data_IF_296820098011
#
_entry.id   IF_296820098011
#
_cell.length_a   1.000
_cell.length_b   1.000
_cell.length_c   1.000
_cell.angle_alpha   90.00
_cell.angle_beta   90.00
_cell.angle_gamma   90.00
#
_symmetry.space_group_name_H-M   'P 1'
#
loop_
_entity.id
_entity.type
_entity.pdbx_description
1 polymer ?
#
# COMPACT_ATOMS: atom_id res chain seq x y z
N UNK A 1 -13.39 28.36 39.85
CA UNK A 1 -12.72 27.68 38.62
C UNK A 1 -13.34 27.70 36.90
N UNK A 2 -12.59 28.52 36.31
CA UNK A 2 -12.88 28.29 34.95
C UNK A 2 -12.77 26.87 34.11
N UNK A 3 -13.69 26.68 33.78
CA UNK A 3 -13.57 25.06 33.18
C UNK A 3 -13.27 25.92 31.61
N UNK A 4 -11.89 25.75 31.38
CA UNK A 4 -11.36 25.67 29.66
C UNK A 4 -12.27 24.89 28.70
N UNK A 5 -13.47 25.31 28.37
CA UNK A 5 -13.76 24.55 27.05
C UNK A 5 -12.52 24.46 26.16
N UNK A 6 -12.16 23.57 25.82
CA UNK A 6 -11.37 23.01 24.91
C UNK A 6 -12.42 23.26 23.37
N UNK A 7 -12.68 24.43 22.67
CA UNK A 7 -13.39 23.74 21.42
C UNK A 7 -12.63 23.22 20.12
N UNK A 8 -12.60 22.35 19.66
CA UNK A 8 -12.25 21.71 19.07
C UNK A 8 -13.12 21.88 17.58
N UNK A 9 -13.95 22.74 17.52
CA UNK A 9 -14.86 23.25 16.49
C UNK A 9 -14.15 23.32 15.26
N UNK A 10 -13.02 23.22 15.06
CA UNK A 10 -12.18 23.89 14.13
C UNK A 10 -12.08 22.86 13.17
N UNK A 11 -11.92 21.64 13.16
CA UNK A 11 -11.74 20.35 12.23
C UNK A 11 -12.77 20.50 11.59
N UNK A 12 -12.70 20.20 10.04
CA UNK A 12 -13.78 20.61 8.85
C UNK A 12 -14.38 19.41 8.42
N UNK A 13 -15.18 18.80 8.55
CA UNK A 13 -16.20 17.59 7.73
C UNK A 13 -16.92 17.77 6.60
N UNK A 14 -16.40 17.93 5.57
CA UNK A 14 -17.16 18.28 4.44
C UNK A 14 -17.56 16.97 3.36
N UNK A 15 -19.24 17.10 3.51
CA UNK A 15 -19.82 15.39 2.22
C UNK A 15 -20.29 16.55 1.04
N UNK A 16 -19.42 15.46 0.12
CA UNK A 16 -20.66 16.28 -0.92
C UNK A 16 -21.94 15.73 -0.92
N UNK A 17 -22.62 17.24 -1.15
CA UNK A 17 -23.91 16.76 -1.69
C UNK A 17 -24.81 17.10 -0.08
N UNK A 18 -24.24 16.44 0.31
CA UNK A 18 -25.30 17.06 1.97
C UNK A 18 -25.01 18.52 2.25
N UNK A 19 -26.36 18.82 2.97
CA UNK A 19 -26.56 20.08 3.17
C UNK A 19 -27.25 20.23 4.68
N UNK A 20 -27.00 18.99 5.68
CA UNK A 20 -27.02 18.96 7.06
C UNK A 20 -25.85 19.08 7.55
N UNK A 21 -26.30 20.56 8.40
CA UNK A 21 -24.87 21.15 9.20
C UNK A 21 -24.14 19.85 9.88
N UNK A 22 -22.71 19.94 10.20
CA UNK A 22 -21.48 18.90 10.00
C UNK A 22 -20.76 19.60 11.59
N UNK A 23 -20.89 19.55 12.50
CA UNK A 23 -19.75 19.59 13.33
C UNK A 23 -19.20 18.38 14.23
N UNK A 24 -17.60 18.60 13.96
CA UNK A 24 -16.83 17.24 14.19
C UNK A 24 -16.57 17.12 16.05
N UNK A 25 -17.06 16.20 16.69
CA UNK A 25 -16.97 15.83 17.94
C UNK A 25 -15.80 14.63 18.11
N UNK A 26 -15.59 14.22 17.77
CA UNK A 26 -14.11 13.35 17.22
C UNK A 26 -13.41 12.42 16.28
N UNK A 27 -12.64 12.18 16.44
CA UNK A 27 -12.54 11.24 15.24
C UNK A 27 -11.07 10.47 15.39
N UNK A 28 -10.95 9.36 14.65
CA UNK A 28 -9.69 8.48 15.02
C UNK A 28 -9.16 8.27 13.70
N UNK A 29 -7.98 8.55 13.13
CA UNK A 29 -7.46 8.57 12.10
C UNK A 29 -6.43 7.23 12.08
N UNK A 30 -6.24 6.40 11.32
CA UNK A 30 -5.11 5.90 10.54
C UNK A 30 -4.62 5.51 9.37
N UNK A 31 -3.08 5.77 9.26
CA UNK A 31 -2.77 5.85 8.15
C UNK A 31 -1.13 4.87 8.28
N UNK A 32 -1.14 4.25 7.12
CA UNK A 32 -0.03 3.75 6.72
C UNK A 32 1.02 3.66 5.79
N UNK A 33 2.02 3.53 5.21
CA UNK A 33 2.37 2.99 3.93
C UNK A 33 2.42 1.73 3.20
N UNK A 34 1.62 1.92 2.07
CA UNK A 34 1.37 0.72 0.97
C UNK A 34 -0.29 0.22 1.90
N UNK A 35 -0.61 0.98 2.31
CA UNK A 35 -2.48 0.59 3.14
C UNK A 35 -3.27 2.29 3.10
N UNK A 36 -4.27 1.52 2.71
CA UNK A 36 -5.06 2.87 2.60
C UNK A 36 -5.81 3.49 3.58
N UNK A 37 -5.63 4.81 3.94
CA UNK A 37 -5.88 5.28 5.29
C UNK A 37 -7.68 4.77 5.88
N UNK A 38 -7.96 5.32 6.86
CA UNK A 38 -9.29 5.13 7.02
C UNK A 38 -9.44 6.62 8.74
N UNK A 39 -10.02 6.90 8.38
CA UNK A 39 -10.91 8.13 9.32
C UNK A 39 -12.13 7.58 9.77
N UNK A 40 -12.82 7.59 10.51
CA UNK A 40 -13.50 7.34 11.70
C UNK A 40 -14.14 9.03 12.63
N UNK A 41 -15.13 9.70 11.59
CA UNK A 41 -15.31 11.02 12.30
C UNK A 41 -16.79 10.22 12.72
N UNK A 42 -16.85 11.35 13.92
CA UNK A 42 -18.37 11.26 14.87
C UNK A 42 -18.39 12.49 14.57
N UNK A 43 -20.23 13.37 14.45
CA UNK A 43 -20.38 14.78 13.91
C UNK A 43 -21.77 14.84 14.41
N UNK A 44 -21.83 16.16 14.88
CA UNK A 44 -23.35 16.25 15.40
C UNK A 44 -23.95 16.86 14.49
N UNK A 45 -25.46 17.33 14.04
CA UNK A 45 -26.04 17.76 13.43
C UNK A 45 -27.76 18.02 14.06
N UNK A 46 -27.82 19.20 13.56
CA UNK A 46 -29.55 19.61 13.99
C UNK A 46 -30.65 18.88 13.22
N UNK A 47 -29.99 18.62 12.28
CA UNK A 47 -30.40 17.03 10.89
C UNK A 47 -30.36 15.75 11.58
N UNK A 48 -31.85 15.31 11.91
CA UNK A 48 -31.78 14.30 12.74
C UNK A 48 -32.38 12.77 11.44
N UNK A 49 -32.69 13.50 10.43
CA UNK A 49 -32.78 12.04 9.19
C UNK A 49 -32.15 12.32 8.62
N UNK A 50 -30.80 12.19 8.54
CA UNK A 50 -29.45 12.17 7.31
C UNK A 50 -29.51 10.81 6.92
N UNK A 51 -30.04 10.54 5.27
CA UNK A 51 -30.69 9.59 5.33
C UNK A 51 -29.06 8.68 4.22
N UNK A 52 -28.74 7.41 4.54
CA UNK A 52 -27.43 6.69 4.21
C UNK A 52 -27.06 7.27 2.68
N UNK A 53 -28.18 7.29 1.49
CA UNK A 53 -27.50 7.46 0.90
C UNK A 53 -27.62 8.92 0.13
N UNK A 54 -27.52 9.85 0.85
CA UNK A 54 -26.90 10.99 1.03
C UNK A 54 -25.72 10.81 1.30
N UNK A 55 -24.81 9.83 2.47
CA UNK A 55 -23.75 10.23 2.57
C UNK A 55 -23.12 9.21 2.15
N UNK A 56 -23.44 7.74 2.00
CA UNK A 56 -22.46 6.95 1.38
C UNK A 56 -21.95 6.76 -0.26
N UNK A 57 -20.67 6.56 -0.48
CA UNK A 57 -20.36 6.63 -1.91
C UNK A 57 -20.11 8.38 -2.20
N UNK A 58 -20.49 9.18 -1.47
CA UNK A 58 -20.05 10.35 -1.81
C UNK A 58 -18.60 11.24 -1.32
N UNK A 59 -17.91 11.95 -1.75
CA UNK A 59 -16.28 12.19 -1.85
C UNK A 59 -16.55 13.11 -0.58
N UNK A 60 -15.38 12.87 0.52
CA UNK A 60 -15.46 13.43 1.65
C UNK A 60 -14.50 14.16 1.76
N UNK A 61 -14.31 15.81 2.35
CA UNK A 61 -13.03 16.54 2.47
C UNK A 61 -13.30 16.60 4.19
N UNK A 62 -12.00 16.44 4.93
CA UNK A 62 -11.49 15.98 6.42
C UNK A 62 -9.97 17.00 6.35
N UNK A 63 -10.25 17.86 7.01
CA UNK A 63 -9.47 19.10 7.31
C UNK A 63 -9.10 19.01 8.70
N UNK A 64 -7.98 18.80 9.01
CA UNK A 64 -7.31 19.36 10.37
C UNK A 64 -6.63 20.74 10.38
N UNK A 65 -6.73 21.30 11.28
CA UNK A 65 -7.10 22.90 11.28
C UNK A 65 -5.97 22.91 12.55
N UNK A 66 -5.68 24.36 12.73
CA UNK A 66 -4.91 24.91 14.26
C UNK A 66 -6.16 25.30 15.04
N UNK A 67 -6.04 25.34 16.41
CA UNK A 67 -6.68 26.65 17.26
C UNK A 67 -6.87 27.44 16.85
N UNK A 68 -8.14 28.50 16.34
CA UNK A 68 -8.32 29.68 15.95
C UNK A 68 -7.06 30.62 16.81
N UNK A 69 -6.53 31.06 16.20
CA UNK A 69 -5.44 32.23 17.02
C UNK A 69 -6.46 33.59 17.31
N UNK A 70 -6.67 34.63 18.15
CA UNK A 70 -7.22 36.08 18.16
C UNK A 70 -6.76 37.34 17.64
N UNK A 71 -7.35 37.53 16.57
CA UNK A 71 -6.81 38.20 15.45
C UNK A 71 -6.65 38.07 13.87
N UNK A 72 -6.85 36.34 13.95
CA UNK A 72 -6.86 36.12 12.44
C UNK A 72 -8.14 35.48 11.61
N UNK A 73 -8.49 36.10 10.79
CA UNK A 73 -10.19 35.72 10.66
C UNK A 73 -10.32 34.09 9.75
N UNK A 74 -9.52 33.77 9.24
CA UNK A 74 -9.39 32.92 8.18
C UNK A 74 -8.10 31.66 8.77
N UNK A 75 -9.28 30.69 9.21
CA UNK A 75 -8.40 29.38 9.61
C UNK A 75 -7.93 28.52 8.37
N UNK A 76 -6.63 28.32 8.04
CA UNK A 76 -6.19 28.36 7.29
C UNK A 76 -5.99 26.50 7.62
N UNK A 77 -6.40 25.54 6.63
CA UNK A 77 -6.26 23.93 7.39
C UNK A 77 -4.87 23.36 7.07
N UNK A 78 -4.08 22.89 7.87
CA UNK A 78 -2.80 22.34 7.76
C UNK A 78 -2.72 21.23 7.30
N UNK A 79 -3.74 20.48 6.90
CA UNK A 79 -3.92 19.09 6.09
C UNK A 79 -4.95 18.73 5.74
N UNK A 80 -5.53 18.55 4.75
CA UNK A 80 -6.97 17.82 4.00
C UNK A 80 -6.93 17.02 3.72
N UNK A 81 -7.32 16.00 4.20
CA UNK A 81 -7.92 14.49 2.97
C UNK A 81 -8.72 14.67 2.89
N UNK A 82 -8.35 13.93 1.20
CA UNK A 82 -10.16 13.64 0.52
C UNK A 82 -10.01 12.56 0.03
N UNK A 83 -11.20 11.88 -0.08
CA UNK A 83 -11.98 10.55 -0.04
C UNK A 83 -13.41 10.79 -0.49
N UNK A 84 -13.57 8.58 0.08
CA UNK A 84 -15.10 8.71 -0.31
C UNK A 84 -15.58 8.13 1.08
N UNK A 85 -16.97 8.61 1.35
CA UNK A 85 -17.16 8.09 2.47
C UNK A 85 -17.65 6.76 2.10
N UNK A 86 -17.32 5.38 3.30
CA UNK A 86 -17.38 3.95 2.95
C UNK A 86 -18.14 3.68 3.88
N UNK A 87 -18.86 4.37 5.05
CA UNK A 87 -19.57 3.91 6.26
C UNK A 87 -20.33 4.89 6.83
N UNK A 88 -20.96 4.80 7.49
CA UNK A 88 -22.16 5.91 7.95
C UNK A 88 -23.22 5.08 9.02
N UNK A 89 -23.11 5.55 10.03
CA UNK A 89 -23.99 5.04 11.35
C UNK A 89 -24.65 6.33 11.87
N UNK A 90 -25.87 5.87 12.30
CA UNK A 90 -26.59 6.88 13.11
C UNK A 90 -26.08 6.41 14.56
N UNK A 91 -25.65 6.94 15.57
CA UNK A 91 -25.11 6.93 16.66
C UNK A 91 -25.96 6.65 17.91
N UNK A 92 -26.94 8.16 18.13
CA UNK A 92 -28.04 8.48 18.75
C UNK A 92 -28.60 9.98 18.82
N UNK A 93 -29.53 10.40 19.36
CA UNK A 93 -30.62 11.24 18.88
C UNK A 93 -30.95 11.99 20.13
N UNK A 94 -30.99 13.39 20.59
CA UNK A 94 -31.38 13.88 21.22
C UNK A 94 -32.37 14.92 21.05
N UNK A 95 -32.91 15.82 21.85
CA UNK A 95 -34.28 16.86 21.63
C UNK A 95 -33.58 17.96 20.79
N UNK A 96 -32.38 18.25 20.84
CA UNK A 96 -32.09 19.25 19.48
C UNK A 96 -30.69 18.51 18.49
N UNK A 97 -30.18 18.05 18.78
CA UNK A 97 -29.27 17.14 17.29
C UNK A 97 -29.15 15.56 17.27
N UNK A 98 -28.58 15.23 16.34
CA UNK A 98 -28.02 13.90 16.53
C UNK A 98 -26.66 13.47 16.00
N UNK A 99 -26.26 12.31 16.78
CA UNK A 99 -24.68 12.00 16.55
C UNK A 99 -24.34 11.10 15.82
N UNK A 100 -23.79 11.27 14.48
CA UNK A 100 -23.14 10.39 13.66
C UNK A 100 -21.99 10.10 13.53
N UNK A 101 -21.76 8.49 12.45
CA UNK A 101 -20.19 8.54 12.73
C UNK A 101 -19.99 8.39 10.88
N UNK A 102 -18.98 8.40 10.24
CA UNK A 102 -18.68 8.30 9.01
C UNK A 102 -17.46 7.46 8.70
N UNK A 103 -17.27 7.12 7.66
CA UNK A 103 -16.14 6.31 7.56
C UNK A 103 -15.48 6.95 6.16
N UNK A 104 -14.01 7.60 6.05
CA UNK A 104 -13.63 8.20 4.96
C UNK A 104 -12.79 7.56 4.86
N UNK A 105 -12.16 7.06 3.61
CA UNK A 105 -11.02 6.35 3.19
C UNK A 105 -10.50 6.36 1.67
N UNK A 106 -9.69 6.68 1.15
CA UNK A 106 -9.14 6.99 -0.18
C UNK A 106 -10.05 5.94 -1.00
N UNK A 107 -10.31 6.37 -2.15
CA UNK A 107 -10.93 5.41 -3.48
C UNK A 107 -10.55 4.01 -3.19
N UNK A 108 -9.26 4.03 -3.66
CA UNK A 108 -8.66 2.72 -3.57
C UNK A 108 -8.64 1.89 -2.45
N UNK A 109 -9.61 1.93 -1.48
CA UNK A 109 -10.36 1.25 -0.56
C UNK A 109 -11.36 0.27 -0.78
N UNK A 110 -12.00 1.20 -2.25
CA UNK A 110 -13.64 0.35 -2.25
C UNK A 110 -12.92 -0.72 -3.38
N UNK A 111 -11.42 -1.30 -3.50
CA UNK A 111 -10.79 -2.45 -4.20
C UNK A 111 -11.61 -3.65 -3.23
N UNK A 112 -11.58 -3.36 -1.24
CA UNK A 112 -11.79 -4.92 -1.50
C UNK A 112 -13.36 -5.38 -1.25
N UNK A 113 -14.12 -4.36 -2.39
CA UNK A 113 -15.40 -4.85 -2.72
C UNK A 113 -15.55 -5.50 -3.68
N UNK A 114 -14.19 -5.88 -4.39
CA UNK A 114 -14.42 -6.96 -5.72
C UNK A 114 -13.68 -8.12 -5.10
N UNK A 115 -13.94 -9.32 -5.86
CA UNK A 115 -13.62 -10.53 -5.50
C UNK A 115 -13.31 -11.07 -7.16
N UNK A 116 -11.99 -11.57 -7.62
CA UNK A 116 -12.11 -11.99 -9.07
C UNK A 116 -11.40 -13.28 -9.02
N UNK A 117 -11.73 -14.16 -10.15
CA UNK A 117 -10.95 -14.73 -10.83
C UNK A 117 -10.80 -14.37 -12.16
N UNK A 118 -9.20 -13.72 -12.53
CA UNK A 118 -8.60 -13.28 -13.81
C UNK A 118 -7.30 -13.46 -14.39
N UNK A 119 -7.11 -13.39 -16.04
CA UNK A 119 -6.05 -13.58 -16.24
C UNK A 119 -5.54 -12.54 -16.91
N UNK A 120 -4.23 -11.84 -16.58
CA UNK A 120 -3.82 -10.79 -16.98
C UNK A 120 -2.40 -11.44 -17.92
N UNK A 121 -2.36 -11.31 -19.24
CA UNK A 121 -1.15 -11.72 -19.91
C UNK A 121 -0.50 -10.53 -21.14
N UNK A 122 0.61 -10.99 -20.92
CA UNK A 122 1.86 -9.91 -21.77
C UNK A 122 1.71 -8.60 -21.22
N UNK A 123 1.89 -8.22 -19.61
CA UNK A 123 1.82 -7.28 -19.13
C UNK A 123 2.66 -7.09 -18.19
N UNK A 124 3.25 -5.75 -17.79
CA UNK A 124 3.89 -5.49 -16.60
C UNK A 124 3.22 -5.61 -15.35
N UNK A 125 3.72 -5.65 -14.14
CA UNK A 125 3.16 -5.06 -13.02
C UNK A 125 2.56 -3.83 -13.03
N UNK A 126 3.01 -2.96 -13.29
CA UNK A 126 2.20 -1.35 -13.15
C UNK A 126 1.49 -1.29 -14.36
N UNK A 127 1.36 -2.30 -15.42
CA UNK A 127 0.36 -2.26 -16.78
C UNK A 127 -1.13 -2.81 -15.64
N UNK A 128 -0.83 -4.09 -15.06
CA UNK A 128 -1.54 -4.89 -14.68
C UNK A 128 -2.61 -3.89 -13.52
N UNK A 129 -1.60 -2.88 -12.78
CA UNK A 129 -2.09 -2.44 -11.60
C UNK A 129 -2.76 -1.29 -12.25
N UNK A 130 -2.63 -0.30 -12.98
CA UNK A 130 -3.06 0.76 -13.98
C UNK A 130 -4.42 0.15 -14.67
N UNK A 131 -4.30 -0.86 -15.25
CA UNK A 131 -6.05 -1.52 -16.02
C UNK A 131 -6.75 -1.77 -14.82
N UNK A 132 -6.56 -2.05 -13.79
CA UNK A 132 -7.48 -2.76 -12.70
C UNK A 132 -8.24 -1.32 -11.82
N UNK A 133 -7.17 0.04 -12.09
CA UNK A 133 -7.27 0.70 -11.63
C UNK A 133 -8.66 1.89 -12.14
N UNK A 134 -8.05 1.95 -13.70
CA UNK A 134 -8.59 2.69 -14.72
C UNK A 134 -10.41 1.57 -15.37
N UNK A 135 -9.91 0.53 -15.55
CA UNK A 135 -11.19 -0.42 -16.25
C UNK A 135 -11.92 -0.62 -15.32
N UNK A 136 -11.90 -1.54 -14.12
CA UNK A 136 -11.77 -1.72 -12.58
C UNK A 136 -12.88 -1.37 -12.34
N UNK A 137 -12.16 0.21 -12.12
CA UNK A 137 -12.26 0.96 -10.72
C UNK A 137 -12.80 2.32 -11.26
N UNK A 138 -12.82 2.46 -12.30
CA UNK A 138 -13.10 3.74 -13.14
C UNK A 138 -12.00 4.88 -12.60
N UNK A 139 -10.63 4.85 -12.05
CA UNK A 139 -10.30 5.53 -11.31
C UNK A 139 -9.30 6.38 -12.95
N UNK A 140 -9.56 8.03 -12.90
CA UNK A 140 -8.80 8.88 -13.98
C UNK A 140 -7.29 8.67 -13.42
N UNK A 141 -6.46 9.13 -14.72
CA UNK A 141 -5.52 9.49 -14.64
C UNK A 141 -4.68 10.48 -13.75
N UNK A 142 -5.62 11.11 -13.46
CA UNK A 142 -5.34 12.50 -12.46
C UNK A 142 -5.04 11.86 -10.79
N UNK A 143 -5.68 10.69 -10.12
CA UNK A 143 -6.31 10.00 -9.49
C UNK A 143 -5.32 9.32 -9.16
N UNK A 144 -4.16 8.66 -9.87
CA UNK A 144 -2.81 7.75 -9.62
C UNK A 144 -1.49 8.32 -9.93
N UNK A 145 -0.19 8.27 -10.10
CA UNK A 145 0.83 8.37 -10.46
C UNK A 145 1.92 7.06 -10.85
N UNK A 146 2.74 6.58 -11.30
CA UNK A 146 3.57 5.99 -11.29
C UNK A 146 4.83 6.43 -11.30
N UNK A 147 5.92 6.95 -10.24
CA UNK A 147 7.03 7.19 -9.78
C UNK A 147 7.97 6.46 -9.89
N UNK A 148 8.21 5.41 -10.95
CA UNK A 148 9.04 4.53 -10.73
C UNK A 148 10.75 4.73 -11.27
N UNK A 149 11.69 3.92 -10.39
CA UNK A 149 13.35 4.36 -10.60
C UNK A 149 13.32 2.88 -12.07
N UNK A 150 12.55 1.77 -11.37
CA UNK A 150 12.88 0.76 -12.46
C UNK A 150 12.05 0.35 -13.43
N UNK A 151 12.33 0.18 -14.66
CA UNK A 151 11.84 -0.45 -16.06
C UNK A 151 11.28 -1.95 -15.58
N UNK A 152 9.61 -2.14 -15.35
CA UNK A 152 9.57 -3.70 -15.09
C UNK A 152 8.94 -4.82 -16.64
N UNK A 153 9.58 -5.85 -17.02
CA UNK A 153 9.96 -6.28 -17.64
C UNK A 153 8.03 -7.03 -17.94
N UNK A 154 7.72 -7.81 -18.92
CA UNK A 154 6.24 -8.02 -19.14
C UNK A 154 6.53 -9.93 -18.72
N UNK A 155 5.17 -9.51 -17.81
CA UNK A 155 4.70 -10.95 -17.94
C UNK A 155 3.95 -11.56 -18.28
N UNK A 156 4.66 -12.94 -18.73
CA UNK A 156 3.80 -14.08 -19.92
C UNK A 156 2.18 -14.61 -19.52
N UNK A 157 2.24 -14.44 -17.83
CA UNK A 157 0.47 -14.71 -17.27
C UNK A 157 0.89 -14.25 -16.05
N UNK A 158 -0.33 -13.62 -15.37
CA UNK A 158 -0.51 -13.29 -13.95
C UNK A 158 -2.21 -13.47 -13.74
N UNK A 159 -1.95 -14.82 -12.60
CA UNK A 159 -3.64 -14.81 -12.20
C UNK A 159 -4.03 -14.30 -10.94
N UNK A 160 -4.76 -13.53 -10.96
CA UNK A 160 -5.37 -13.34 -9.89
C UNK A 160 -6.75 -14.28 -9.42
N UNK A 161 -7.13 -14.71 -8.61
CA UNK A 161 -7.71 -16.42 -8.08
C UNK A 161 -7.65 -16.23 -6.68
N UNK A 162 -9.81 -16.11 -6.52
CA UNK A 162 -9.93 -16.03 -5.04
C UNK A 162 -9.76 -14.92 -3.93
N UNK A 163 -9.31 -13.55 -4.44
CA UNK A 163 -8.47 -12.22 -4.50
C UNK A 163 -9.79 -11.30 -4.49
N UNK A 164 -9.65 -10.30 -3.44
CA UNK A 164 -10.46 -8.95 -4.16
C UNK A 164 -9.16 -7.98 -4.92
N UNK A 165 -9.58 -7.18 -5.36
CA UNK A 165 -8.50 -6.30 -6.29
C UNK A 165 -7.60 -5.71 -5.44
N UNK A 166 -8.13 -5.11 -3.86
CA UNK A 166 -6.72 -4.25 -3.07
C UNK A 166 -5.58 -5.21 -2.82
N UNK A 167 -6.11 -6.88 -2.73
CA UNK A 167 -5.18 -7.66 -1.87
C UNK A 167 -3.98 -8.40 -3.89
N UNK A 168 -4.94 -8.71 -4.31
CA UNK A 168 -4.42 -8.74 -5.76
C UNK A 168 -3.27 -7.42 -6.00
N UNK A 169 -3.85 -6.30 -6.02
CA UNK A 169 -2.63 -5.15 -6.17
C UNK A 169 -1.83 -4.75 -5.54
N UNK A 170 -1.83 -4.60 -4.18
CA UNK A 170 -1.02 -4.86 -2.59
C UNK A 170 0.02 -6.03 -2.95
N UNK A 171 -0.42 -7.62 -3.09
CA UNK A 171 0.16 -8.41 -3.34
C UNK A 171 1.22 -8.37 -4.61
N UNK A 172 1.07 -7.97 -6.00
CA UNK A 172 1.59 -7.71 -7.25
C UNK A 172 3.31 -6.54 -7.15
N UNK A 173 2.28 -5.82 -5.84
CA UNK A 173 3.46 -4.37 -5.80
C UNK A 173 4.41 -5.01 -4.80
N UNK A 174 4.27 -5.20 -3.96
CA UNK A 174 5.07 -6.00 -2.57
C UNK A 174 5.72 -7.17 -2.73
N UNK A 175 5.42 -7.91 -4.18
CA UNK A 175 6.50 -8.83 -4.67
C UNK A 175 7.71 -8.44 -5.73
N UNK A 176 7.33 -7.15 -5.83
CA UNK A 176 8.31 -6.04 -6.85
C UNK A 176 8.68 -5.50 -6.21
N UNK A 177 8.58 -5.28 -4.77
CA UNK A 177 9.38 -4.16 -4.26
C UNK A 177 8.76 -2.90 -4.34
N UNK A 178 7.57 -2.27 -4.56
CA UNK A 178 7.02 -1.37 -4.95
C UNK A 178 6.09 -0.86 -3.91
N UNK A 179 6.12 0.19 -3.35
CA UNK A 179 5.38 0.88 -2.45
C UNK A 179 3.97 1.81 -2.69
N UNK A 180 3.25 2.30 -1.93
CA UNK A 180 2.62 3.66 -2.45
C UNK A 180 2.21 4.36 -0.85
N UNK A 181 1.76 5.37 -1.31
CA UNK A 181 1.10 6.55 -0.57
C UNK A 181 0.35 7.14 -1.39
N UNK A 182 -0.60 7.77 -0.05
CA UNK A 182 -1.65 8.90 -0.35
C UNK A 182 -1.23 10.55 -0.74
N UNK A 183 -1.38 11.38 -1.30
CA UNK A 183 -1.14 12.38 -1.72
C UNK A 183 -2.52 13.59 -1.50
N UNK A 184 -2.50 14.66 -1.74
CA UNK A 184 -3.30 15.48 -1.69
C UNK A 184 -2.97 16.27 -2.81
N UNK A 185 -3.95 16.34 -4.11
CA UNK A 185 -3.56 17.78 -5.03
C UNK A 185 -4.21 18.71 -4.61
N UNK A 186 -3.60 19.99 -4.12
CA UNK A 186 -4.34 20.83 -3.88
C UNK A 186 -5.27 21.71 -4.65
N UNK A 187 -4.84 21.61 -5.94
CA UNK A 187 -5.31 22.31 -6.78
C UNK A 187 -6.80 21.61 -7.42
N UNK A 188 -6.86 20.29 -7.27
CA UNK A 188 -7.84 19.50 -8.27
C UNK A 188 -8.60 18.92 -6.65
N UNK A 189 -8.37 18.93 -5.69
CA UNK A 189 -8.73 19.13 -4.09
C UNK A 189 -9.51 17.01 -4.01
N UNK A 190 -8.53 16.84 -4.96
CA UNK A 190 -8.49 14.87 -4.70
C UNK A 190 -7.42 14.37 -3.88
N UNK A 191 -7.66 13.20 -3.78
CA UNK A 191 -6.14 12.24 -3.24
C UNK A 191 -6.07 11.56 -4.65
N UNK A 192 -4.84 11.37 -4.55
CA UNK A 192 -3.48 10.97 -5.75
C UNK A 192 -3.03 9.78 -4.85
N UNK A 193 -2.70 8.34 -5.53
CA UNK A 193 -2.13 7.44 -4.92
C UNK A 193 -0.56 7.40 -5.81
N UNK A 194 0.58 7.52 -5.52
CA UNK A 194 1.60 7.82 -5.90
C UNK A 194 2.25 6.22 -5.53
N UNK A 195 2.92 6.08 -6.57
CA UNK A 195 3.60 4.48 -6.56
C UNK A 195 5.19 4.83 -6.50
N UNK A 196 5.50 4.43 -6.17
CA UNK A 196 7.36 4.42 -5.59
C UNK A 196 8.03 2.78 -5.64
N UNK A 197 9.37 2.85 -6.31
CA UNK A 197 10.26 1.96 -6.18
C UNK A 197 11.93 1.94 -5.36
N UNK A 198 12.00 3.40 -4.84
CA UNK A 198 12.93 4.12 -4.16
C UNK A 198 12.73 5.26 -3.13
N UNK A 199 13.29 5.57 -2.93
CA UNK A 199 13.77 6.50 -1.83
C UNK A 199 12.87 8.08 -2.20
N UNK A 200 12.96 8.29 -3.82
CA UNK A 200 12.48 9.38 -4.42
C UNK A 200 11.21 9.51 -3.89
N UNK A 201 10.37 9.20 -3.24
CA UNK A 201 9.28 9.54 -3.02
C UNK A 201 8.93 9.81 -1.05
N UNK A 202 10.36 9.78 -0.92
CA UNK A 202 9.90 10.39 0.70
C UNK A 202 9.97 11.94 0.42
N UNK A 203 8.63 12.51 1.12
CA UNK A 203 8.72 13.83 1.67
C UNK A 203 9.66 14.25 2.89
N UNK A 204 10.87 15.16 2.57
CA UNK A 204 11.44 15.66 3.48
C UNK A 204 11.77 17.08 4.14
N UNK A 205 12.23 17.49 4.93
CA UNK A 205 12.20 18.80 5.73
C UNK A 205 11.33 19.35 6.78
N UNK A 206 10.93 17.81 7.45
CA UNK A 206 10.20 18.35 8.71
C UNK A 206 11.72 18.13 9.64
N UNK A 207 11.80 19.35 10.84
CA UNK A 207 12.26 18.88 11.76
C UNK A 207 11.44 19.11 13.03
N UNK A 208 11.38 18.62 13.87
CA UNK A 208 10.24 18.68 15.19
C UNK A 208 11.66 18.72 16.40
N UNK A 209 11.11 19.45 17.49
CA UNK A 209 11.67 19.56 18.90
C UNK A 209 11.24 18.42 19.44
N UNK A 210 12.45 17.55 20.56
CA UNK A 210 11.50 16.43 21.49
C UNK A 210 11.27 17.43 22.51
N UNK A 211 9.84 17.30 23.29
CA UNK A 211 9.32 17.78 23.89
C UNK A 211 8.36 16.85 24.58
N UNK A 212 8.22 16.66 25.98
CA UNK A 212 7.56 16.35 26.74
C UNK A 212 6.16 16.91 27.16
N UNK A 213 4.68 16.98 26.99
CA UNK A 213 4.14 17.31 27.56
C UNK A 213 3.92 17.76 29.05
N UNK A 214 4.38 18.96 29.26
CA UNK A 214 4.27 19.21 30.79
C UNK A 214 3.43 20.62 31.27
N UNK A 215 2.30 20.05 32.15
CA UNK A 215 1.27 20.61 32.75
C UNK A 215 0.45 21.18 32.04
N UNK A 216 0.30 22.63 31.93
CA UNK A 216 -0.73 23.52 31.48
C UNK A 216 -0.10 24.34 30.63
N UNK A 217 1.47 24.20 30.30
CA UNK A 217 2.34 24.36 29.31
C UNK A 217 2.01 23.88 27.49
N UNK A 218 1.46 24.15 26.71
CA UNK A 218 1.40 23.37 25.41
C UNK A 218 1.71 24.56 24.21
N UNK A 219 3.65 24.84 24.53
CA UNK A 219 4.26 25.96 24.09
C UNK A 219 3.83 26.35 22.61
N UNK A 220 3.14 26.60 22.05
CA UNK A 220 2.45 26.92 20.85
C UNK A 220 3.25 26.11 19.62
N UNK A 221 4.11 25.55 19.79
CA UNK A 221 5.09 24.45 18.79
C UNK A 221 4.96 23.12 19.01
N UNK A 222 4.30 22.06 17.61
CA UNK A 222 4.61 21.13 17.50
C UNK A 222 5.39 20.12 17.51
N UNK A 223 5.40 19.20 18.38
CA UNK A 223 6.59 18.42 19.03
C UNK A 223 6.34 17.02 19.43
N UNK A 224 7.75 16.36 19.49
CA UNK A 224 7.73 14.63 19.28
C UNK A 224 8.33 14.30 20.87
N UNK A 225 7.48 13.57 21.29
CA UNK A 225 7.98 12.78 22.71
C UNK A 225 7.35 11.25 22.74
N UNK A 226 8.11 10.76 23.98
CA UNK A 226 7.32 9.06 24.00
C UNK A 226 8.13 8.11 22.94
N UNK A 227 10.03 8.83 22.65
CA UNK A 227 10.08 7.95 21.55
C UNK A 227 11.04 6.85 22.01
N UNK A 228 10.41 5.79 21.52
CA UNK A 228 10.86 4.30 21.74
C UNK A 228 11.49 3.81 20.48
N UNK A 229 12.84 2.95 21.00
CA UNK A 229 13.61 2.59 19.76
C UNK A 229 13.51 0.65 20.01
N UNK A 230 13.26 0.03 19.38
CA UNK A 230 13.15 -1.42 19.28
C UNK A 230 13.77 -2.41 18.42
N UNK A 231 15.10 -3.16 18.33
CA UNK A 231 15.66 -3.40 17.52
C UNK A 231 15.70 -5.25 17.41
N UNK A 232 15.68 -6.10 16.51
CA UNK A 232 16.10 -7.07 16.52
C UNK A 232 16.87 -7.85 15.08
N UNK A 233 17.79 -8.77 15.65
CA UNK A 233 18.27 -9.63 14.90
C UNK A 233 17.77 -10.11 13.61
N UNK A 234 18.17 -9.10 12.55
CA UNK A 234 17.71 -10.57 11.35
C UNK A 234 18.49 -10.46 10.17
N UNK A 235 18.19 -11.76 9.11
CA UNK A 235 18.36 -12.13 8.10
C UNK A 235 20.10 -11.33 7.34
N UNK A 236 21.24 -11.74 7.52
CA UNK A 236 22.14 -11.27 7.22
C UNK A 236 22.91 -10.97 5.63
N UNK A 237 22.14 -12.02 5.03
CA UNK A 237 22.34 -12.50 3.19
C UNK A 237 21.18 -12.90 2.39
N UNK A 238 21.22 -12.92 1.54
CA UNK A 238 19.91 -13.60 0.98
C UNK A 238 20.42 -13.98 -0.50
N UNK A 239 19.85 -15.26 -0.74
CA UNK A 239 20.33 -15.83 -1.99
C UNK A 239 18.62 -16.84 -2.85
N UNK A 240 18.72 -16.66 -3.40
CA UNK A 240 17.33 -16.63 -4.60
C UNK A 240 17.88 -17.95 -5.56
N UNK A 241 17.04 -18.79 -5.59
CA UNK A 241 17.43 -19.98 -6.53
C UNK A 241 15.89 -20.16 -7.51
N UNK A 242 15.82 -20.45 -8.92
CA UNK A 242 14.64 -20.75 -9.41
C UNK A 242 14.81 -21.99 -10.52
N UNK A 243 14.07 -22.63 -11.19
CA UNK A 243 14.31 -23.34 -12.31
C UNK A 243 13.39 -23.11 -14.02
N UNK A 244 14.55 -22.58 -15.01
CA UNK A 244 13.44 -22.26 -16.09
C UNK A 244 13.34 -23.62 -17.29
N UNK A 245 12.27 -24.41 -17.84
CA UNK A 245 12.59 -25.08 -17.92
C UNK A 245 12.90 -24.92 -20.00
N UNK A 246 12.79 -23.85 -19.83
CA UNK A 246 13.53 -23.37 -21.52
C UNK A 246 15.02 -23.42 -21.45
N UNK A 247 15.66 -23.28 -20.36
CA UNK A 247 17.11 -23.30 -20.27
C UNK A 247 17.25 -24.32 -19.06
N UNK A 248 16.83 -25.44 -19.28
CA UNK A 248 17.04 -26.43 -17.70
C UNK A 248 18.06 -26.69 -17.53
N UNK A 249 19.59 -26.16 -17.88
CA UNK A 249 20.62 -26.61 -17.52
C UNK A 249 21.51 -25.43 -16.73
N UNK A 250 20.67 -24.16 -16.85
CA UNK A 250 20.73 -23.16 -16.51
C UNK A 250 21.29 -22.86 -14.51
N UNK A 251 22.29 -22.47 -14.34
CA UNK A 251 22.71 -22.42 -12.85
C UNK A 251 22.04 -21.09 -12.36
N UNK A 252 20.63 -21.24 -11.85
CA UNK A 252 19.87 -20.28 -11.84
C UNK A 252 20.15 -20.00 -10.25
N UNK A 253 21.21 -20.48 -9.57
CA UNK A 253 21.17 -19.54 -7.99
C UNK A 253 22.09 -18.04 -7.85
N UNK A 254 21.61 -17.46 -7.28
CA UNK A 254 21.96 -16.08 -7.30
C UNK A 254 23.56 -16.09 -6.40
N UNK A 255 23.95 -15.27 -5.86
CA UNK A 255 25.36 -14.35 -5.49
C UNK A 255 24.46 -14.28 -4.13
N UNK A 256 24.98 -14.25 -2.76
CA UNK A 256 24.27 -14.01 -1.50
C UNK A 256 24.67 -12.58 -2.06
N UNK A 257 23.43 -11.78 -1.49
CA UNK A 257 23.36 -10.44 -1.75
C UNK A 257 23.16 -9.90 -0.04
N UNK A 258 23.82 -8.87 0.14
CA UNK A 258 24.20 -8.02 1.03
C UNK A 258 24.35 -6.61 0.90
N UNK A 259 22.68 -6.24 1.66
CA UNK A 259 22.73 -4.47 1.97
C UNK A 259 23.11 -3.98 2.92
N UNK A 260 23.59 -4.38 3.96
CA UNK A 260 24.24 -3.84 5.55
C UNK A 260 25.43 -2.86 5.14
N UNK A 261 26.01 -3.45 4.25
CA UNK A 261 27.26 -2.55 4.24
C UNK A 261 27.86 -2.83 5.38
N UNK A 262 28.47 -3.69 5.72
CA UNK A 262 29.39 -4.49 6.96
C UNK A 262 28.78 -4.38 8.49
N UNK A 263 27.45 -4.58 8.09
CA UNK A 263 27.10 -4.16 9.58
C UNK A 263 27.06 -5.74 10.31
N UNK A 264 27.56 -5.56 11.50
CA UNK A 264 27.80 -6.76 12.43
C UNK A 264 26.46 -7.27 13.28
N UNK A 265 25.93 -6.55 12.95
CA UNK A 265 24.60 -7.23 14.00
C UNK A 265 22.81 -8.24 13.56
N UNK A 266 23.68 -8.29 12.36
CA UNK A 266 23.08 -8.95 11.40
C UNK A 266 23.03 -10.53 11.43
N UNK A 267 22.66 -11.68 11.69
CA UNK A 267 23.11 -12.90 11.25
C UNK A 267 22.62 -13.92 10.08
N UNK A 268 23.05 -15.18 9.76
CA UNK A 268 22.27 -16.14 8.88
C UNK A 268 22.49 -15.78 7.47
N UNK A 269 21.89 -16.65 6.35
CA UNK A 269 21.24 -16.53 5.22
C UNK A 269 20.14 -16.70 5.18
N UNK A 270 19.42 -16.41 4.63
CA UNK A 270 17.77 -16.37 3.80
C UNK A 270 17.71 -17.42 2.27
N UNK A 271 17.39 -18.41 2.24
CA UNK A 271 17.62 -18.97 1.27
C UNK A 271 16.12 -18.58 0.62
N UNK A 272 15.65 -18.55 -0.68
CA UNK A 272 14.42 -18.73 -1.38
C UNK A 272 14.47 -19.53 -3.09
N UNK A 273 13.56 -20.29 -3.08
CA UNK A 273 13.10 -20.96 -3.75
C UNK A 273 12.09 -20.48 -4.55
N UNK A 274 11.66 -20.63 -5.90
CA UNK A 274 10.47 -20.38 -6.68
C UNK A 274 10.18 -18.61 -6.75
N UNK A 275 10.58 -17.61 -7.01
CA UNK A 275 10.42 -16.23 -7.08
C UNK A 275 9.76 -16.40 -8.45
N UNK A 276 9.90 -17.26 -9.37
CA UNK A 276 9.29 -17.12 -10.91
C UNK A 276 9.92 -16.46 -11.58
N UNK A 277 11.75 -16.04 -11.33
CA UNK A 277 12.41 -15.08 -12.10
C UNK A 277 12.74 -16.00 -13.78
N UNK A 278 12.91 -15.55 -14.73
CA UNK A 278 12.98 -15.99 -15.75
C UNK A 278 14.75 -16.20 -16.07
N UNK A 279 15.39 -15.35 -15.81
CA UNK A 279 17.36 -15.61 -15.42
C UNK A 279 17.69 -15.00 -14.24
N UNK A 280 19.22 -15.33 -13.80
CA UNK A 280 19.55 -14.67 -12.55
C UNK A 280 19.79 -13.17 -12.55
N UNK A 281 20.33 -12.77 -13.64
CA UNK A 281 20.22 -10.96 -13.69
C UNK A 281 21.18 -10.84 -12.70
N UNK A 282 20.83 -9.24 -12.59
CA UNK A 282 21.94 -8.27 -12.03
C UNK A 282 20.64 -7.24 -11.22
N UNK A 283 20.87 -7.00 -9.54
CA UNK A 283 20.22 -6.73 -9.01
C UNK A 283 19.42 -4.72 -9.55
N UNK A 284 19.94 -4.89 -10.42
CA UNK A 284 18.92 -3.42 -10.57
C UNK A 284 18.07 -3.73 -11.92
N UNK A 285 18.01 -5.34 -12.68
CA UNK A 285 17.53 -5.43 -13.92
C UNK A 285 16.00 -6.59 -13.29
N UNK A 286 14.91 -5.61 -12.66
CA UNK A 286 13.68 -5.50 -12.26
C UNK A 286 13.17 -7.18 -12.73
N UNK A 287 12.96 -8.02 -11.54
CA UNK A 287 12.15 -9.11 -11.67
C UNK A 287 13.26 -10.52 -11.69
N UNK A 288 14.89 -10.09 -12.23
CA UNK A 288 15.56 -10.45 -12.33
C UNK A 288 15.88 -11.80 -10.59
N UNK A 289 16.86 -12.92 -10.34
CA UNK A 289 16.63 -13.58 -9.07
C UNK A 289 17.80 -12.33 -8.49
N UNK A 290 18.62 -12.11 -9.13
CA UNK A 290 19.72 -11.16 -7.80
C UNK A 290 18.59 -10.04 -7.26
N UNK A 291 17.50 -9.63 -8.24
CA UNK A 291 16.89 -8.59 -7.64
C UNK A 291 15.76 -8.81 -6.54
N UNK A 292 15.29 -9.76 -6.88
CA UNK A 292 14.33 -10.70 -5.56
C UNK A 292 15.19 -10.75 -4.26
N UNK A 293 16.25 -11.32 -4.67
CA UNK A 293 17.17 -11.47 -3.41
C UNK A 293 17.58 -10.14 -2.71
N UNK A 294 18.04 -8.93 -3.50
CA UNK A 294 17.97 -7.76 -3.05
C UNK A 294 16.36 -7.16 -2.36
N UNK A 295 15.18 -7.18 -2.70
CA UNK A 295 14.35 -6.57 -2.59
C UNK A 295 13.99 -7.62 -1.02
N UNK A 296 14.03 -8.76 -1.17
CA UNK A 296 13.63 -9.15 0.03
C UNK A 296 14.82 -9.23 1.31
N UNK A 297 16.38 -8.84 0.89
CA UNK A 297 17.36 -8.48 1.85
C UNK A 297 16.29 -6.72 2.72
N UNK A 298 16.06 -6.05 1.83
CA UNK A 298 15.88 -4.46 2.08
C UNK A 298 14.51 -4.41 3.08
N UNK A 299 13.60 -5.74 3.13
CA UNK A 299 12.71 -5.90 3.64
C UNK A 299 13.14 -6.56 5.17
N UNK A 300 14.13 -7.76 5.42
CA UNK A 300 14.40 -7.84 6.54
C UNK A 300 15.08 -6.76 7.31
N UNK A 301 15.38 -5.71 6.76
CA UNK A 301 16.29 -4.57 6.75
C UNK A 301 15.64 -3.63 7.53
N UNK A 302 14.10 -3.39 7.05
CA UNK A 302 13.29 -2.41 7.51
C UNK A 302 12.80 -3.42 8.95
N UNK A 303 13.04 -4.21 8.77
CA UNK A 303 12.29 -4.95 10.40
C UNK A 303 13.21 -5.02 11.27
N UNK A 304 14.28 -5.05 11.07
CA UNK A 304 15.83 -4.56 11.82
C UNK A 304 15.42 -3.47 13.14
N UNK A 305 14.68 -2.32 12.76
CA UNK A 305 14.89 -1.41 13.84
C UNK A 305 13.16 -0.58 13.61
N UNK A 306 12.46 -0.67 14.26
CA UNK A 306 11.42 0.04 14.34
C UNK A 306 10.83 1.06 15.63
N UNK A 307 10.75 1.88 15.37
CA UNK A 307 10.86 3.46 16.14
C UNK A 307 9.20 3.66 16.23
N UNK A 308 9.30 3.97 17.56
CA UNK A 308 7.30 4.87 17.66
C UNK A 308 8.14 6.14 18.26
N UNK A 309 7.00 6.72 18.56
CA UNK A 309 6.72 7.97 18.87
C UNK A 309 5.54 8.66 19.28
N UNK A 310 5.45 9.74 19.87
CA UNK A 310 4.05 10.47 20.19
C UNK A 310 4.11 11.80 19.48
N UNK A 311 2.87 12.51 19.00
CA UNK A 311 3.81 14.06 18.31
C UNK A 311 1.97 14.74 18.35
N UNK A 312 2.05 16.05 18.74
CA UNK A 312 0.79 17.21 18.37
C UNK A 312 0.99 17.85 16.74
N UNK A 313 1.86 17.43 15.76
CA UNK A 313 2.31 17.90 14.76
C UNK A 313 0.70 16.95 13.91
N UNK A 314 0.38 17.61 12.91
CA UNK A 314 -1.07 17.41 12.19
C UNK A 314 -0.41 16.90 10.44
N UNK A 315 0.92 17.46 10.47
CA UNK A 315 1.86 17.22 9.23
C UNK A 315 2.67 15.89 9.14
N UNK A 316 2.62 15.33 10.58
CA UNK A 316 3.12 13.65 10.17
C UNK A 316 2.13 12.54 8.98
N UNK A 317 2.82 12.41 8.54
CA UNK A 317 2.07 11.06 7.77
C UNK A 317 3.37 10.23 7.12
N UNK A 318 2.39 9.31 6.60
CA UNK A 318 3.20 8.29 6.20
C UNK A 318 3.99 8.24 4.87
N UNK A 319 5.13 8.30 4.59
CA UNK A 319 6.22 8.65 4.30
C UNK A 319 7.19 9.63 4.20
N UNK A 320 6.88 10.44 4.64
CA UNK A 320 7.23 11.71 5.52
C UNK A 320 8.94 11.29 6.27
N UNK A 321 10.26 11.79 5.33
CA UNK A 321 11.08 11.65 6.71
C UNK A 321 11.18 12.86 7.36
N UNK A 322 11.61 12.61 8.88
CA UNK A 322 11.83 13.40 9.72
C UNK A 322 12.89 13.36 10.65
N UNK A 323 13.33 14.27 11.20
CA UNK A 323 14.41 14.35 12.05
C UNK A 323 14.21 15.33 13.38
N UNK A 324 14.26 14.89 14.72
CA UNK A 324 14.31 15.20 15.92
C UNK A 324 15.36 16.28 16.34
N UNK A 325 15.31 17.04 17.12
CA UNK A 325 15.98 18.00 17.53
C UNK A 325 16.18 17.85 18.95
N UNK A 326 16.89 17.84 20.15
CA UNK A 326 17.38 17.65 21.24
C UNK A 326 18.15 16.63 21.56
N UNK A 327 19.35 17.48 22.36
CA UNK A 327 20.50 16.25 22.47
C UNK A 327 19.82 14.93 23.32
N UNK A 328 19.11 14.80 23.98
CA UNK A 328 18.44 13.89 24.65
C UNK A 328 17.51 12.83 23.62
N UNK A 329 17.40 13.50 22.46
CA UNK A 329 16.51 12.63 21.37
C UNK A 329 17.32 11.46 21.13
N UNK A 330 16.91 10.02 21.13
CA UNK A 330 17.79 8.91 20.84
C UNK A 330 18.68 9.34 18.96
N UNK A 331 20.01 8.78 18.76
CA UNK A 331 20.52 9.10 17.88
C UNK A 331 19.85 8.41 16.59
N UNK A 332 19.36 7.74 16.75
CA UNK A 332 18.71 7.24 15.06
C UNK A 332 17.45 8.31 15.01
N UNK A 333 17.01 9.02 15.61
CA UNK A 333 15.71 10.10 15.29
C UNK A 333 16.65 11.20 14.78
N UNK A 334 17.66 11.88 15.40
CA UNK A 334 18.96 12.62 14.89
C UNK A 334 19.12 12.90 13.80
N UNK A 335 19.53 11.52 13.65
CA UNK A 335 19.50 11.08 12.03
C UNK A 335 18.92 11.35 10.92
N UNK A 336 17.59 10.90 11.20
CA UNK A 336 16.45 10.64 10.37
C UNK A 336 15.51 9.47 10.07
N UNK A 337 14.42 9.52 10.94
CA UNK A 337 13.40 8.41 10.48
C UNK A 337 12.51 8.32 9.43
N UNK A 338 11.85 7.50 8.68
CA UNK A 338 10.94 7.18 7.53
C UNK A 338 9.64 7.12 8.71
N UNK A 339 8.79 7.57 8.64
CA UNK A 339 6.97 7.35 8.84
C UNK A 339 6.40 6.25 7.88
N UNK A 340 5.84 5.24 8.86
CA UNK A 340 5.95 4.18 8.12
C UNK A 340 4.32 4.10 8.44
N UNK A 341 3.69 4.62 9.25
CA UNK A 341 2.65 4.80 9.37
C UNK A 341 2.12 5.92 11.10
N UNK A 342 1.06 6.33 10.78
CA UNK A 342 0.23 7.25 12.06
C UNK A 342 -1.27 6.69 12.90
N UNK A 343 -1.66 6.82 13.77
CA UNK A 343 -2.68 6.73 14.37
C UNK A 343 -3.20 7.97 15.50
N UNK A 344 -3.80 9.19 14.67
CA UNK A 344 -4.22 9.97 14.98
C UNK A 344 -5.88 10.13 16.18
N UNK A 345 -5.97 10.80 16.67
CA UNK A 345 -6.85 10.90 17.66
C UNK A 345 -7.21 12.68 17.81
N UNK A 346 -8.87 12.82 17.69
CA UNK A 346 -8.99 13.93 18.27
C UNK A 346 -10.23 14.37 19.03
N UNK A 347 -10.48 15.01 20.11
CA UNK A 347 -12.30 15.06 20.55
C UNK A 347 -12.22 16.50 20.80
N UNK A 348 -12.99 16.93 21.24
CA UNK A 348 -13.87 18.16 21.99
C UNK A 348 -13.57 18.47 22.85
N UNK A 349 -13.32 16.85 23.85
CA UNK A 349 -12.63 17.47 25.07
C UNK A 349 -11.18 17.09 25.20
N UNK A 350 -10.49 16.51 24.17
CA UNK A 350 -8.97 16.12 23.75
C UNK A 350 -8.01 16.83 22.73
N UNK A 351 -6.78 17.60 22.67
CA UNK A 351 -6.11 17.91 21.85
C UNK A 351 -5.48 16.89 20.85
N UNK A 352 -5.58 17.50 19.93
CA UNK A 352 -5.18 16.20 18.40
C UNK A 352 -3.99 15.97 19.23
N UNK A 353 -3.33 14.28 18.83
CA UNK A 353 -2.40 13.68 19.47
C UNK A 353 -2.54 12.46 18.33
N UNK A 354 -1.26 12.44 17.92
CA UNK A 354 -0.79 11.10 16.93
C UNK A 354 0.04 10.24 17.42
N UNK A 355 -0.15 8.97 17.61
CA UNK A 355 1.33 7.99 17.63
C UNK A 355 1.89 7.40 16.22
N UNK A 356 3.14 7.45 15.93
CA UNK A 356 3.75 7.38 14.92
C UNK A 356 4.53 6.01 14.79
N UNK A 357 4.60 5.78 13.84
CA UNK A 357 5.72 4.05 13.51
C UNK A 357 6.53 4.14 12.54
N UNK A 358 7.91 4.54 12.73
CA UNK A 358 8.72 4.47 11.70
C UNK A 358 9.69 3.68 11.68
N UNK A 359 11.13 3.71 10.42
CA UNK A 359 11.89 2.99 10.15
C UNK A 359 12.48 4.10 10.38
N UNK A 360 14.33 3.37 10.21
CA UNK A 360 15.99 4.86 10.37
C UNK A 360 15.50 5.02 8.78
N UNK A 361 16.04 5.90 8.44
CA UNK A 361 16.27 6.42 6.81
C UNK A 361 17.38 6.09 6.74
N UNK A 362 17.93 5.09 5.30
CA UNK A 362 19.20 4.98 5.01
C UNK A 362 19.18 5.16 3.40
N UNK A 363 20.51 5.75 3.14
CA UNK A 363 20.55 5.62 1.72
C UNK A 363 20.94 4.61 0.69
N UNK A 364 21.07 3.81 1.74
CA UNK A 364 21.40 1.99 0.52
C UNK A 364 19.95 1.40 0.23
N UNK A 365 19.25 1.33 1.01
CA UNK A 365 18.04 0.86 0.44
C UNK A 365 16.55 1.24 1.14
N UNK A 366 15.76 1.14 0.48
CA UNK A 366 14.21 1.95 0.51
C UNK A 366 13.54 1.33 1.94
N UNK A 367 12.10 1.39 2.41
CA UNK A 367 11.08 1.09 2.32
C UNK A 367 10.31 -0.34 1.46
N UNK A 368 10.05 -1.49 1.99
CA UNK A 368 9.62 -2.53 1.03
C UNK A 368 8.20 -2.83 2.14
N UNK A 369 6.98 -2.23 1.29
CA UNK A 369 5.81 -3.50 2.14
C UNK A 369 6.00 -4.80 2.33
N UNK A 370 5.62 -5.30 3.17
CA UNK A 370 5.20 -6.54 3.34
C UNK A 370 4.37 -7.59 2.32
N UNK A 371 5.21 -8.88 2.54
CA UNK A 371 4.95 -9.68 1.23
C UNK A 371 3.18 -10.28 1.64
N UNK A 372 2.22 -10.20 0.99
CA UNK A 372 1.20 -10.88 1.26
C UNK A 372 1.78 -12.37 -0.11
N UNK A 373 0.94 -13.37 0.82
CA UNK A 373 1.00 -14.48 0.60
C UNK A 373 0.26 -14.94 -0.92
N UNK A 374 0.81 -15.43 -1.56
CA UNK A 374 0.02 -15.76 -3.06
C UNK A 374 -0.95 -16.71 -2.87
N UNK A 375 -2.31 -16.50 -3.25
CA UNK A 375 -3.18 -17.66 -3.24
C UNK A 375 -2.90 -18.98 -4.28
N UNK A 376 -3.05 -19.68 -2.86
CA UNK A 376 -3.30 -21.53 -3.37
C UNK A 376 -4.35 -21.80 -4.18
N UNK A 377 -4.05 -22.62 -5.40
CA UNK A 377 -4.90 -23.04 -5.97
C UNK A 377 -4.85 -24.73 -5.64
N UNK A 378 -5.71 -24.94 -4.66
CA UNK A 378 -5.55 -26.56 -3.97
C UNK A 378 -6.22 -27.71 -5.49
N UNK A 379 -5.84 -28.45 -5.40
CA UNK A 379 -6.07 -29.70 -6.53
C UNK A 379 -5.89 -29.07 -7.83
N UNK A 380 -6.85 -29.52 -8.70
CA UNK A 380 -6.76 -29.38 -10.06
C UNK A 380 -7.83 -28.99 -11.18
N UNK A 381 -7.53 -27.29 -11.74
CA UNK A 381 -8.53 -27.03 -12.37
C UNK A 381 -9.10 -27.45 -13.52
N UNK A 382 -10.30 -27.69 -14.09
CA UNK A 382 -10.42 -28.00 -15.50
C UNK A 382 -10.09 -27.30 -16.62
N UNK A 383 -9.87 -27.14 -17.42
CA UNK A 383 -9.55 -26.27 -18.97
C UNK A 383 -9.94 -27.39 -20.18
N UNK A 384 -10.36 -26.50 -21.15
CA UNK A 384 -10.86 -27.06 -22.06
C UNK A 384 -9.49 -26.50 -23.33
N UNK A 385 -8.86 -27.31 -24.09
CA UNK A 385 -7.56 -27.12 -25.15
C UNK A 385 -8.48 -26.27 -26.13
N UNK A 386 -7.36 -25.31 -26.61
CA UNK A 386 -8.13 -24.52 -27.51
C UNK A 386 -7.25 -24.42 -28.80
N UNK A 387 -7.92 -24.08 -29.63
CA UNK A 387 -6.82 -23.77 -31.18
C UNK A 387 -7.46 -22.20 -31.63
N UNK A 388 -6.40 -21.62 -32.49
CA UNK A 388 -6.54 -20.69 -33.34
C UNK A 388 -7.22 -20.69 -34.35
N UNK A 389 -7.49 -22.43 -34.89
CA UNK A 389 -8.31 -22.52 -36.55
C UNK A 389 -9.67 -22.77 -35.81
N UNK A 390 -10.65 -22.51 -36.43
CA UNK A 390 -12.44 -22.57 -36.18
C UNK A 390 -12.55 -24.32 -36.28
N UNK A 391 -13.27 -24.45 -34.97
CA UNK A 391 -13.48 -26.13 -35.60
C UNK A 391 -12.32 -27.25 -35.80
N UNK A 392 -11.28 -26.91 -35.27
CA UNK A 392 -10.26 -27.80 -34.99
C UNK A 392 -10.15 -28.69 -34.30
N UNK A 393 -9.84 -30.15 -34.80
CA UNK A 393 -10.03 -31.49 -34.84
C UNK A 393 -8.75 -31.63 -34.03
N UNK A 394 -7.91 -31.09 -34.25
CA UNK A 394 -6.59 -31.02 -33.40
C UNK A 394 -6.22 -30.39 -32.43
N UNK A 395 -5.32 -30.27 -31.55
CA UNK A 395 -4.98 -28.84 -30.21
C UNK A 395 -3.64 -28.98 -31.14
N UNK A 396 -4.33 -27.24 -31.27
CA UNK A 396 -2.77 -26.70 -31.44
C UNK A 396 -1.73 -26.66 -30.21
N UNK A 397 -0.27 -27.58 -31.01
CA UNK A 397 0.83 -27.27 -30.38
C UNK A 397 1.93 -26.43 -30.77
N UNK A 398 2.88 -25.92 -30.07
CA UNK A 398 3.87 -25.19 -30.38
C UNK A 398 5.20 -26.62 -30.30
N UNK A 399 6.05 -26.05 -31.52
CA UNK A 399 7.33 -26.74 -31.55
C UNK A 399 8.02 -27.61 -30.12
N UNK A 400 7.56 -27.35 -28.86
CA UNK A 400 7.63 -27.64 -27.61
C UNK A 400 6.85 -28.91 -27.40
N UNK A 401 5.95 -28.91 -27.55
CA UNK A 401 4.53 -30.16 -27.77
C UNK A 401 3.30 -29.22 -26.32
N UNK A 402 3.59 -27.97 -26.07
CA UNK A 402 2.83 -26.99 -25.44
C UNK A 402 0.93 -27.23 -25.74
N UNK A 403 0.51 -26.78 -25.39
CA UNK A 403 -0.86 -26.15 -25.29
C UNK A 403 -1.49 -25.49 -24.73
N UNK A 404 -2.43 -24.69 -25.54
CA UNK A 404 -3.17 -23.16 -24.93
C UNK A 404 -4.08 -24.31 -24.29
N UNK A 405 -4.83 -23.37 -23.14
CA UNK A 405 -6.24 -24.14 -22.30
C UNK A 405 -7.28 -22.67 -22.13
N UNK A 406 -8.41 -22.73 -22.76
CA UNK A 406 -8.86 -22.20 -21.70
C UNK A 406 -9.41 -22.20 -20.28
N UNK A 407 -9.18 -21.55 -19.36
CA UNK A 407 -9.67 -21.84 -17.53
C UNK A 407 -11.35 -21.57 -17.31
N UNK A 408 -12.04 -22.22 -17.40
CA UNK A 408 -13.34 -22.49 -17.02
C UNK A 408 -14.06 -21.09 -15.91
N UNK A 409 -12.77 -20.34 -14.99
CA UNK A 409 -13.10 -19.61 -14.00
C UNK A 409 -12.32 -18.51 -14.88
N UNK A 410 -12.24 -18.05 -15.97
CA UNK A 410 -12.23 -16.57 -16.51
C UNK A 410 -12.99 -16.29 -17.59
N UNK A 411 -13.66 -14.91 -17.08
CA UNK A 411 -14.50 -14.10 -17.43
C UNK A 411 -14.71 -13.90 -18.58
N UNK A 412 -12.92 -13.50 -19.33
CA UNK A 412 -12.62 -12.42 -20.05
C UNK A 412 -12.77 -13.57 -21.32
N UNK A 413 -13.49 -12.71 -22.61
CA UNK A 413 -13.21 -13.10 -23.74
C UNK A 413 -12.05 -12.58 -24.42
N UNK A 414 -11.37 -14.08 -24.75
CA UNK A 414 -10.46 -13.94 -25.39
C UNK A 414 -10.33 -14.08 -26.65
N UNK A 415 -9.38 -13.90 -27.87
CA UNK A 415 -9.26 -14.20 -28.99
C UNK A 415 -9.08 -16.55 -29.25
N UNK A 416 -9.66 -17.14 -30.01
CA UNK A 416 -9.79 -18.15 -29.92
C UNK A 416 -7.97 -18.78 -30.07
N UNK A 417 -7.48 -19.88 -28.93
CA UNK A 417 -6.02 -20.33 -29.02
C UNK A 417 -5.21 -19.04 -28.53
N UNK A 418 -6.10 -18.06 -27.84
CA UNK A 418 -4.76 -17.30 -27.03
C UNK A 418 -4.84 -16.79 -25.75
N UNK A 419 -6.47 -17.70 -24.58
CA UNK A 419 -6.73 -17.66 -23.87
C UNK A 419 -5.98 -17.96 -22.81
N UNK A 420 -4.69 -18.65 -22.53
CA UNK A 420 -3.50 -19.18 -21.45
C UNK A 420 -1.87 -19.06 -22.04
N UNK A 421 -1.13 -18.51 -21.49
CA UNK A 421 -0.17 -19.27 -21.73
C UNK A 421 -0.50 -20.37 -22.51
N UNK A 422 1.03 -21.03 -22.84
CA UNK A 422 2.40 -22.26 -23.50
C UNK A 422 2.08 -23.00 -22.31
N UNK A 423 1.12 -24.11 -21.73
CA UNK A 423 1.09 -25.22 -20.61
C UNK A 423 2.08 -26.50 -21.26
N UNK A 424 2.47 -26.97 -20.32
CA UNK A 424 3.65 -27.84 -20.57
C UNK A 424 2.77 -29.23 -20.15
N UNK A 425 2.16 -30.46 -21.05
CA UNK A 425 1.39 -31.90 -20.85
C UNK A 425 2.87 -32.42 -20.16
N UNK A 426 2.06 -33.08 -18.79
CA UNK A 426 2.31 -33.86 -18.16
C UNK A 426 2.31 -35.62 -19.34
N UNK A 427 3.59 -36.22 -19.45
CA UNK A 427 3.45 -37.45 -20.22
C UNK A 427 4.09 -38.64 -19.47
N UNK A 428 3.39 -39.85 -19.57
CA UNK A 428 3.73 -41.21 -19.37
C UNK A 428 4.98 -41.54 -19.19
N UNK A 429 5.87 -41.27 -20.29
CA UNK A 429 7.48 -40.74 -20.91
C UNK A 429 7.97 -39.29 -21.65
N UNK A 430 9.04 -39.32 -20.80
CA UNK A 430 9.71 -37.77 -21.63
C UNK A 430 11.38 -38.23 -21.28
N UNK A 431 11.73 -38.17 -22.31
CA UNK A 431 13.46 -38.60 -22.99
C UNK A 431 13.89 -37.17 -23.88
N UNK A 432 15.05 -37.26 -23.72
CA UNK A 432 15.89 -36.28 -24.55
C UNK A 432 15.80 -36.39 -25.99
N UNK A 433 15.93 -37.49 -26.81
CA UNK A 433 15.88 -38.10 -27.60
C UNK A 433 14.49 -39.11 -27.75
N UNK A 434 14.07 -39.45 -27.01
CA UNK A 434 12.94 -40.44 -27.48
C UNK A 434 11.86 -39.82 -26.35
N UNK A 435 10.38 -40.48 -26.84
CA UNK A 435 9.62 -39.42 -26.04
C UNK A 435 8.38 -40.60 -26.41
N UNK A 436 7.07 -40.59 -25.98
CA UNK A 436 5.78 -40.59 -25.76
C UNK A 436 5.00 -39.83 -26.34
N UNK A 437 4.13 -40.13 -27.15
CA UNK A 437 3.47 -38.32 -28.40
C UNK A 437 1.93 -39.27 -28.49
N UNK A 438 1.14 -38.69 -27.69
CA UNK A 438 -0.45 -39.17 -28.17
C UNK A 438 -1.23 -37.78 -28.45
#
# INVERSE_FOLDING_TARGET
>A
MNVQFFDHAHHKLKIRGLKSPVDVLTFTGHEQLSSPFRYDIEFTSTDKAIEPESVLMQDGAFSLSAPPVQGMPVQVPLRTLHGVITGFKHLSSSQDEARYEVRLEPRMALLTRSRQNAIYQNQTVPQIVEKILRERHQMRGQDFVFNLKSEYPSREQVMQYGEDDLTFVSRLLSEVGIWFRFATDARLKIEVVEFYDDQSGYERGLTLPLRHPSGLFDGETEAVWGLNTAYSVVEKSVTTRDYNYRTATAEMMTEQHDATGGDNTTYGEAYHYADNFLQKGDKEAAESGAFYARIRHERYLNEQAILKGQSTSSLLMPGLEIRVQGDDAPAVFRKGVLITGVTASAARDRSYELTFTAIPYSERYGYRPALIPRPVMAGTLPARVTSTVKNDIYAHIDKDGRYRVNLDFDRDTWKPGYESLWVRQSRPYAGDTYGLHL
#
